data_IF_890121347895
#
_entry.id   IF_890121347895
#
_cell.length_a   1.000
_cell.length_b   1.000
_cell.length_c   1.000
_cell.angle_alpha   90.00
_cell.angle_beta   90.00
_cell.angle_gamma   90.00
#
_symmetry.space_group_name_H-M   'P 1'
#
loop_
_entity.id
_entity.type
_entity.pdbx_description
1 polymer ?
#
# COMPACT_ATOMS: atom_id res chain seq x y z
N UNK A 1 -21.34 33.79 23.47
CA UNK A 1 -20.38 32.69 24.05
C UNK A 1 -20.62 31.47 23.74
N UNK A 2 -19.68 30.74 22.95
CA UNK A 2 -19.64 29.21 22.64
C UNK A 2 -19.39 28.31 23.15
N UNK A 3 -19.52 27.37 24.01
CA UNK A 3 -18.95 26.06 24.01
C UNK A 3 -18.66 25.94 22.67
N UNK A 4 -17.76 25.32 22.08
CA UNK A 4 -16.83 24.86 21.05
C UNK A 4 -17.43 23.17 20.96
N UNK A 5 -18.00 23.11 20.05
CA UNK A 5 -18.31 21.57 19.40
C UNK A 5 -17.23 20.94 19.74
N UNK A 6 -16.89 19.72 21.29
CA UNK A 6 -15.85 18.84 21.31
C UNK A 6 -15.65 17.87 19.88
N UNK A 7 -14.99 18.67 18.64
CA UNK A 7 -14.44 17.49 18.09
C UNK A 7 -13.22 16.70 18.08
N UNK A 8 -13.66 15.63 18.80
CA UNK A 8 -12.38 15.10 18.43
C UNK A 8 -12.02 14.60 17.06
N UNK A 9 -11.08 15.12 16.67
CA UNK A 9 -10.31 14.74 15.62
C UNK A 9 -9.10 13.71 16.30
N UNK A 10 -10.95 12.39 16.21
CA UNK A 10 -10.02 10.66 16.12
C UNK A 10 -9.80 10.63 14.41
N UNK A 11 -8.42 10.89 14.32
CA UNK A 11 -8.00 10.54 12.97
C UNK A 11 -8.47 8.68 12.49
N UNK A 12 -9.88 9.49 11.51
CA UNK A 12 -10.16 8.09 10.95
C UNK A 12 -9.36 7.25 10.14
N UNK A 13 -9.32 5.93 10.38
CA UNK A 13 -8.74 5.07 9.77
C UNK A 13 -9.45 4.98 8.49
N UNK A 14 -8.17 5.30 7.67
CA UNK A 14 -8.22 5.75 6.31
C UNK A 14 -9.08 4.27 5.41
N UNK A 15 -10.17 4.34 4.48
CA UNK A 15 -10.53 4.02 3.91
C UNK A 15 -9.48 3.14 2.24
N UNK A 16 -9.13 1.61 2.64
CA UNK A 16 -8.17 1.26 2.10
C UNK A 16 -8.38 0.73 1.15
N UNK A 17 -7.87 0.52 -0.23
CA UNK A 17 -8.69 -0.26 -1.27
C UNK A 17 -8.26 -2.17 -1.12
N UNK A 18 -8.79 -2.65 -2.69
CA UNK A 18 -8.51 -3.78 -2.24
C UNK A 18 -7.12 -4.56 -2.17
N UNK A 19 -7.06 -5.64 -1.12
CA UNK A 19 -5.59 -5.97 -0.26
C UNK A 19 -4.92 -5.50 0.30
N UNK A 20 -5.64 -4.05 0.76
CA UNK A 20 -4.75 -3.57 1.78
C UNK A 20 -5.89 -3.41 2.80
N UNK A 21 -4.76 -3.01 4.17
CA UNK A 21 -4.69 -2.75 5.26
C UNK A 21 -4.78 -0.66 5.96
N UNK A 22 -6.10 -0.89 6.57
CA UNK A 22 -4.74 0.46 7.61
C UNK A 22 -3.90 0.08 8.92
N UNK A 23 -2.85 0.90 8.20
CA UNK A 23 -1.53 1.32 9.41
C UNK A 23 -1.70 2.18 10.21
N UNK A 24 -1.59 2.68 11.60
CA UNK A 24 -1.85 3.29 12.48
C UNK A 24 -0.37 4.04 12.81
N UNK A 25 0.73 4.16 12.23
CA UNK A 25 1.88 4.69 12.53
C UNK A 25 2.77 5.13 11.38
N UNK A 26 1.99 4.50 9.69
CA UNK A 26 2.78 5.23 8.57
C UNK A 26 3.93 4.59 8.14
N UNK A 27 4.59 3.68 9.09
CA UNK A 27 5.94 3.79 9.57
C UNK A 27 6.54 2.22 8.23
N UNK A 28 5.49 1.49 7.78
CA UNK A 28 5.13 0.12 6.99
C UNK A 28 5.17 1.01 5.56
N UNK A 29 4.73 1.33 5.42
CA UNK A 29 4.86 1.51 3.63
C UNK A 29 5.88 1.63 3.40
N UNK A 30 6.95 2.36 3.41
CA UNK A 30 8.21 2.81 2.40
C UNK A 30 8.46 0.59 2.78
N UNK A 31 7.87 -0.12 3.78
CA UNK A 31 8.61 -1.36 3.66
C UNK A 31 7.41 -2.30 3.44
N UNK A 32 6.50 -2.02 2.41
CA UNK A 32 5.50 -2.72 1.69
C UNK A 32 6.16 -3.38 0.77
N UNK A 33 5.95 -5.08 1.01
CA UNK A 33 6.95 -5.79 -0.54
C UNK A 33 6.69 -5.19 -1.43
N UNK A 34 7.41 -4.74 -2.34
CA UNK A 34 7.31 -4.80 -4.01
C UNK A 34 7.71 -5.79 -4.91
N UNK A 35 6.65 -5.68 -6.03
CA UNK A 35 7.25 -6.29 -7.00
C UNK A 35 8.51 -6.87 -7.29
N UNK A 36 9.05 -5.73 -7.59
CA UNK A 36 10.24 -5.82 -7.54
C UNK A 36 10.95 -6.19 -7.02
N UNK A 37 10.92 -6.88 -5.44
CA UNK A 37 11.82 -7.36 -4.72
C UNK A 37 12.65 -6.60 -3.75
N UNK A 38 12.82 -5.24 -3.82
CA UNK A 38 13.51 -4.66 -2.93
C UNK A 38 13.27 -4.43 -1.52
N UNK A 39 14.57 -5.46 -0.80
CA UNK A 39 14.32 -5.25 0.66
C UNK A 39 14.46 -3.79 1.40
N UNK A 40 13.64 -3.32 2.10
CA UNK A 40 14.08 -2.06 2.04
C UNK A 40 14.21 -1.80 4.08
N UNK A 41 14.74 -0.93 4.61
CA UNK A 41 15.04 -0.78 5.95
C UNK A 41 14.07 -0.01 6.72
N UNK A 42 13.54 -0.83 7.50
CA UNK A 42 11.87 -0.28 7.82
C UNK A 42 12.03 0.38 9.13
N UNK A 43 11.86 1.67 9.70
CA UNK A 43 11.71 2.79 10.51
C UNK A 43 10.87 1.52 11.51
N UNK A 44 11.10 1.46 12.75
CA UNK A 44 10.40 1.43 13.62
C UNK A 44 9.84 2.66 14.90
N UNK A 45 9.96 3.74 14.39
CA UNK A 45 8.98 4.54 14.79
C UNK A 45 7.85 4.88 14.73
N UNK A 46 6.69 5.16 15.15
CA UNK A 46 5.70 5.80 14.93
C UNK A 46 5.41 6.92 15.35
N UNK A 47 5.75 7.62 13.94
CA UNK A 47 5.85 9.21 13.65
C UNK A 47 4.73 9.72 12.89
N UNK A 48 4.29 8.73 11.97
CA UNK A 48 3.55 8.81 10.63
C UNK A 48 2.16 9.23 10.94
N UNK A 49 1.17 9.59 10.01
CA UNK A 49 -0.23 9.07 10.09
C UNK A 49 -0.61 7.83 9.81
N UNK A 50 -2.30 7.73 9.99
CA UNK A 50 -2.43 6.33 9.37
C UNK A 50 -2.48 6.50 7.95
N UNK A 51 -1.95 5.52 7.17
CA UNK A 51 -2.12 5.27 5.97
C UNK A 51 -2.45 3.80 5.54
N UNK A 52 -2.69 3.47 4.16
CA UNK A 52 -3.10 1.96 3.84
C UNK A 52 -1.79 1.35 3.20
N UNK A 53 -1.21 -0.19 3.56
CA UNK A 53 -0.29 -0.68 3.54
C UNK A 53 -0.99 -1.89 2.76
N UNK A 54 -0.53 -2.72 2.21
CA UNK A 54 -0.60 -4.39 1.31
C UNK A 54 -0.73 -5.22 2.57
N UNK A 55 -1.34 -5.73 2.32
CA UNK A 55 -1.91 -7.05 2.93
C UNK A 55 -0.91 -8.17 3.05
N UNK A 56 -0.47 -8.71 4.47
CA UNK A 56 0.31 -9.72 3.69
C UNK A 56 0.07 -10.72 2.79
N UNK A 57 1.18 -11.17 2.50
CA UNK A 57 1.38 -11.90 0.83
C UNK A 57 0.62 -11.13 -0.48
N UNK A 58 0.71 -9.84 -0.08
CA UNK A 58 0.29 -8.81 -1.41
C UNK A 58 1.35 -8.11 -1.49
N UNK A 59 1.89 -8.31 -2.76
CA UNK A 59 2.92 -6.96 -3.59
C UNK A 59 2.57 -5.80 -4.26
N UNK A 60 3.13 -4.65 -3.89
CA UNK A 60 2.82 -3.49 -4.58
C UNK A 60 3.38 -3.33 -6.22
N UNK A 61 2.52 -3.47 -6.87
CA UNK A 61 3.15 -3.04 -8.40
C UNK A 61 3.49 -1.39 -8.28
N UNK A 62 3.88 -1.57 -9.93
CA UNK A 62 4.23 -0.37 -10.41
C UNK A 62 2.65 0.50 -10.39
N UNK A 63 1.78 0.13 -10.72
CA UNK A 63 0.49 0.89 -11.03
C UNK A 63 -0.21 1.51 -9.91
N UNK A 64 0.75 0.92 -8.45
CA UNK A 64 0.38 1.42 -7.03
C UNK A 64 -0.95 0.40 -6.28
N UNK A 65 -1.34 -1.02 -7.27
CA UNK A 65 -2.15 -1.90 -6.81
C UNK A 65 -1.70 -2.95 -5.90
N UNK A 66 -2.31 -3.37 -4.78
CA UNK A 66 -1.95 -4.85 -4.48
C UNK A 66 -2.00 -5.90 -4.45
N UNK A 67 -1.18 -6.41 -5.36
CA UNK A 67 -1.13 -7.79 -6.09
C UNK A 67 -0.70 -8.86 -5.57
N UNK A 68 -1.03 -10.31 -5.73
CA UNK A 68 -0.64 -11.37 -5.88
C UNK A 68 1.17 -11.52 -6.36
N UNK A 69 1.37 -12.72 -5.65
CA UNK A 69 2.64 -12.84 -6.37
C UNK A 69 2.75 -13.25 -8.25
N UNK A 70 1.68 -14.00 -8.48
CA UNK A 70 1.71 -14.73 -9.40
C UNK A 70 1.31 -13.29 -10.27
N UNK A 71 0.23 -13.15 -10.25
CA UNK A 71 0.16 -11.48 -10.97
C UNK A 71 1.26 -10.38 -11.22
N UNK A 72 2.26 -10.01 -9.88
CA UNK A 72 3.77 -9.69 -10.13
C UNK A 72 4.30 -10.57 -11.33
N UNK A 73 4.35 -11.67 -11.55
CA UNK A 73 5.01 -12.16 -12.45
C UNK A 73 4.23 -12.07 -14.06
N UNK A 74 2.95 -11.01 -14.29
CA UNK A 74 1.98 -11.52 -15.11
C UNK A 74 2.21 -9.71 -15.93
N UNK A 75 2.48 -8.87 -14.55
CA UNK A 75 2.64 -7.25 -15.09
C UNK A 75 4.19 -7.47 -15.96
N UNK A 76 5.67 -8.19 -15.94
CA UNK A 76 5.85 -8.49 -17.26
C UNK A 76 6.04 -9.22 -18.32
N UNK A 77 4.83 -9.96 -18.10
CA UNK A 77 5.09 -10.59 -19.02
C UNK A 77 3.69 -10.01 -20.10
N UNK A 78 3.10 -9.16 -19.94
CA UNK A 78 1.75 -8.21 -20.34
C UNK A 78 2.31 -7.06 -21.77
N UNK A 79 3.37 -7.04 -22.16
CA UNK A 79 4.58 -6.94 -23.03
C UNK A 79 3.96 -7.86 -24.25
N UNK A 80 4.33 -9.16 -23.50
CA UNK A 80 4.01 -10.47 -24.93
C UNK A 80 2.26 -10.46 -25.49
N UNK A 81 1.41 -10.13 -24.41
CA UNK A 81 0.20 -10.63 -25.56
C UNK A 81 -0.40 -9.47 -26.32
N UNK A 82 0.38 -7.88 -26.17
CA UNK A 82 -0.34 -6.59 -27.16
C UNK A 82 0.43 -6.73 -28.36
N UNK A 83 1.48 -7.62 -28.30
CA UNK A 83 2.36 -7.67 -29.78
C UNK A 83 1.45 -8.15 -31.07
N UNK A 84 1.26 -8.04 -31.27
CA UNK A 84 0.51 -8.96 -32.90
C UNK A 84 2.13 -9.56 -33.30
N UNK A 85 1.83 -10.91 -33.65
CA UNK A 85 3.50 -11.56 -34.21
C UNK A 85 3.15 -10.73 -36.01
N UNK A 86 4.54 -9.90 -36.23
CA UNK A 86 5.18 -9.60 -37.46
C UNK A 86 4.83 -10.58 -38.26
#
# INVERSE_FOLDING_TARGET
>A
MSPFYSVKIVEAMPKCGPNERPEACGNLKECEPTCDGEDKICPRGCYGGSVCVCEEGFYRDRAGDCVTDEDCAIWDDMEIITLPPQ
#
